data_IF_127756694976
#
_entry.id   IF_127756694976
#
_cell.length_a   1.000
_cell.length_b   1.000
_cell.length_c   1.000
_cell.angle_alpha   90.00
_cell.angle_beta   90.00
_cell.angle_gamma   90.00
#
_symmetry.space_group_name_H-M   'P 1'
#
loop_
_entity.id
_entity.type
_entity.pdbx_description
1 polymer ?
#
# COMPACT_ATOMS: atom_id res chain seq x y z
N UNK A 1 -34.74 22.59 17.27
CA UNK A 1 -35.52 21.67 17.55
C UNK A 1 -35.08 20.42 17.47
N UNK A 2 -34.23 19.67 18.16
CA UNK A 2 -33.56 18.39 17.53
C UNK A 2 -34.48 17.08 17.52
N UNK A 3 -34.68 16.20 17.02
CA UNK A 3 -35.38 15.01 16.86
C UNK A 3 -34.64 14.28 17.59
N UNK A 4 -35.98 13.68 18.98
CA UNK A 4 -35.19 13.23 20.18
C UNK A 4 -35.98 11.53 19.62
N UNK A 5 -35.39 11.47 18.23
CA UNK A 5 -35.64 10.04 17.79
C UNK A 5 -34.28 9.15 17.38
N UNK A 6 -33.13 10.51 17.49
CA UNK A 6 -31.36 10.56 17.28
C UNK A 6 -30.63 9.48 18.18
N UNK A 7 -31.35 8.20 18.53
CA UNK A 7 -30.92 7.12 19.43
C UNK A 7 -29.72 6.49 18.66
N UNK A 8 -28.86 5.97 19.56
CA UNK A 8 -27.49 5.11 19.17
C UNK A 8 -27.84 4.22 17.90
N UNK A 9 -28.92 3.52 17.70
CA UNK A 9 -29.37 2.62 16.94
C UNK A 9 -29.97 3.44 15.56
N UNK A 10 -29.86 4.21 15.01
CA UNK A 10 -30.25 5.42 14.01
C UNK A 10 -28.48 5.67 13.76
N UNK A 11 -27.52 5.86 14.04
CA UNK A 11 -26.17 5.69 13.85
C UNK A 11 -25.45 4.31 13.83
N UNK A 12 -25.69 3.49 13.70
CA UNK A 12 -25.29 1.41 13.41
C UNK A 12 -26.07 1.50 12.12
N UNK A 13 -26.89 1.75 12.17
CA UNK A 13 -28.02 1.43 10.94
C UNK A 13 -27.74 2.30 9.93
N UNK A 14 -27.34 3.72 10.21
CA UNK A 14 -26.26 4.63 8.59
C UNK A 14 -25.09 4.23 8.91
N UNK A 15 -24.25 3.29 9.62
CA UNK A 15 -23.06 3.01 9.29
C UNK A 15 -22.73 1.67 8.52
N UNK A 16 -24.08 0.71 9.01
CA UNK A 16 -24.37 -0.35 8.36
C UNK A 16 -24.91 -0.40 6.74
N UNK A 17 -25.59 0.59 6.45
CA UNK A 17 -26.03 1.50 5.06
C UNK A 17 -24.92 1.75 4.22
N UNK A 18 -23.95 2.52 5.11
CA UNK A 18 -22.58 2.70 4.08
C UNK A 18 -21.50 1.96 4.16
N UNK A 19 -21.58 0.77 4.73
CA UNK A 19 -20.62 -0.21 4.67
C UNK A 19 -21.69 -1.04 3.35
N UNK A 20 -23.01 -1.01 3.62
CA UNK A 20 -23.41 -1.83 2.42
C UNK A 20 -23.42 -1.44 0.58
N UNK A 21 -23.43 0.26 0.91
CA UNK A 21 -23.05 0.96 -0.27
C UNK A 21 -21.43 0.95 -0.51
N UNK A 22 -20.71 1.55 0.30
CA UNK A 22 -19.30 0.73 -0.18
C UNK A 22 -19.39 -0.42 -0.89
N UNK A 23 -19.79 -1.60 -0.31
CA UNK A 23 -19.55 -2.72 -1.38
C UNK A 23 -20.10 -2.91 -2.54
N UNK A 24 -21.33 -2.33 -2.49
CA UNK A 24 -22.21 -2.16 -3.67
C UNK A 24 -21.59 -1.52 -5.02
N UNK A 25 -20.54 -0.18 -4.28
CA UNK A 25 -20.46 0.53 -5.42
C UNK A 25 -19.16 -0.09 -6.01
N UNK A 26 -18.00 -0.65 -4.73
CA UNK A 26 -16.82 -1.00 -4.99
C UNK A 26 -16.60 -2.69 -5.37
N UNK A 27 -17.01 -3.28 -5.23
CA UNK A 27 -16.95 -4.79 -4.92
C UNK A 27 -17.94 -5.57 -5.69
N UNK A 28 -19.28 -5.50 -5.16
CA UNK A 28 -20.20 -5.62 -6.85
C UNK A 28 -20.10 -5.29 -7.55
N UNK A 29 -19.80 -3.94 -7.71
CA UNK A 29 -19.84 -3.33 -9.29
C UNK A 29 -18.21 -4.08 -10.25
N UNK A 30 -17.86 -4.39 -9.45
CA UNK A 30 -16.23 -4.60 -10.12
C UNK A 30 -17.10 -6.46 -11.03
N UNK A 31 -17.56 -6.81 -10.05
CA UNK A 31 -18.07 -8.41 -10.34
C UNK A 31 -19.16 -8.19 -10.71
N UNK A 32 -19.89 -8.03 -11.24
CA UNK A 32 -21.18 -7.53 -12.30
C UNK A 32 -20.38 -6.87 -13.51
N UNK A 33 -19.53 -6.04 -13.69
CA UNK A 33 -18.56 -5.73 -14.84
C UNK A 33 -17.77 -7.12 -15.42
N UNK A 34 -17.42 -8.08 -14.48
CA UNK A 34 -16.35 -9.15 -15.12
C UNK A 34 -17.77 -10.42 -15.24
N UNK A 35 -18.90 -10.30 -14.63
CA UNK A 35 -19.83 -11.31 -15.20
C UNK A 35 -20.33 -10.58 -16.65
N UNK A 36 -20.55 -9.16 -17.23
CA UNK A 36 -20.49 -9.07 -18.18
C UNK A 36 -19.75 -9.45 -19.58
N UNK A 37 -18.63 -8.90 -19.32
CA UNK A 37 -17.49 -9.32 -19.67
C UNK A 37 -17.81 -11.21 -19.88
N UNK A 38 -17.66 -11.93 -19.08
CA UNK A 38 -17.68 -13.58 -19.36
C UNK A 38 -19.52 -13.87 -20.28
N UNK A 39 -20.31 -13.12 -20.22
CA UNK A 39 -21.55 -12.95 -21.13
C UNK A 39 -21.18 -12.85 -22.48
N UNK A 40 -20.34 -11.89 -22.73
CA UNK A 40 -19.78 -11.11 -24.23
C UNK A 40 -18.91 -12.50 -24.83
N UNK A 41 -18.09 -13.00 -23.87
CA UNK A 41 -16.88 -14.18 -24.18
C UNK A 41 -17.92 -15.06 -24.73
N UNK A 42 -19.08 -15.45 -23.73
CA UNK A 42 -20.24 -16.95 -24.16
C UNK A 42 -20.80 -16.08 -25.61
N UNK A 43 -21.18 -15.31 -26.05
CA UNK A 43 -21.57 -14.63 -26.87
C UNK A 43 -20.18 -14.81 -28.27
N UNK A 44 -19.39 -14.91 -28.04
CA UNK A 44 -18.47 -15.35 -28.97
C UNK A 44 -18.31 -16.75 -29.24
N UNK A 45 -18.41 -17.38 -27.91
CA UNK A 45 -18.60 -19.13 -28.46
C UNK A 45 -20.13 -19.60 -28.96
N UNK A 46 -20.95 -18.86 -29.01
CA UNK A 46 -22.19 -19.04 -29.83
C UNK A 46 -21.80 -18.65 -31.23
N UNK A 47 -20.66 -18.86 -31.74
CA UNK A 47 -20.56 -18.80 -32.94
C UNK A 47 -20.48 -18.71 -34.43
N UNK A 48 -21.11 -16.94 -34.34
CA UNK A 48 -21.52 -16.28 -35.56
C UNK A 48 -21.19 -14.90 -35.52
N UNK A 49 -20.11 -15.07 -34.51
CA UNK A 49 -19.66 -13.18 -34.15
C UNK A 49 -18.05 -13.41 -34.26
N UNK A 50 -17.94 -12.66 -35.36
CA UNK A 50 -16.46 -12.43 -35.72
C UNK A 50 -15.56 -12.40 -34.38
N UNK A 51 -14.73 -13.26 -34.30
CA UNK A 51 -13.96 -13.38 -32.99
C UNK A 51 -12.83 -12.49 -32.58
N UNK A 52 -12.61 -11.84 -33.23
CA UNK A 52 -11.77 -10.33 -33.63
C UNK A 52 -12.40 -8.98 -32.99
N UNK A 53 -13.82 -9.18 -33.18
CA UNK A 53 -14.61 -8.31 -32.50
C UNK A 53 -14.74 -8.07 -30.83
N UNK A 54 -15.16 -9.40 -30.46
CA UNK A 54 -15.52 -9.78 -29.27
C UNK A 54 -14.23 -9.88 -28.42
N UNK A 55 -13.21 -9.93 -29.00
CA UNK A 55 -11.33 -10.10 -28.66
C UNK A 55 -11.29 -8.60 -27.91
N UNK A 56 -11.50 -7.61 -28.85
CA UNK A 56 -11.31 -6.70 -28.69
C UNK A 56 -12.19 -5.60 -27.49
N UNK A 57 -13.40 -6.41 -27.39
CA UNK A 57 -14.07 -5.80 -26.39
C UNK A 57 -14.28 -6.42 -25.19
N UNK A 58 -13.20 -7.63 -24.97
CA UNK A 58 -12.83 -8.44 -23.73
C UNK A 58 -11.88 -7.86 -23.21
N UNK A 59 -10.73 -7.10 -24.34
CA UNK A 59 -9.71 -6.49 -24.17
C UNK A 59 -9.76 -4.94 -23.45
N UNK A 60 -10.47 -4.30 -24.26
CA UNK A 60 -11.16 -3.01 -23.55
C UNK A 60 -12.24 -3.13 -22.47
N UNK A 61 -12.83 -3.68 -21.70
CA UNK A 61 -13.07 -4.12 -20.74
C UNK A 61 -12.18 -4.29 -19.64
N UNK A 62 -11.16 -5.34 -19.90
CA UNK A 62 -10.15 -5.34 -19.26
C UNK A 62 -9.27 -4.45 -18.69
N UNK A 63 -8.60 -3.65 -19.53
CA UNK A 63 -8.18 -2.30 -19.57
C UNK A 63 -9.01 -1.29 -18.51
N UNK A 64 -10.38 -0.92 -19.30
CA UNK A 64 -10.79 -0.20 -18.23
C UNK A 64 -11.35 -0.56 -16.71
N UNK A 65 -11.78 -1.96 -16.27
CA UNK A 65 -11.66 -2.09 -15.22
C UNK A 65 -10.18 -2.99 -14.64
N UNK A 66 -9.48 -3.77 -14.67
CA UNK A 66 -8.55 -4.00 -14.87
C UNK A 66 -6.78 -3.84 -14.89
N UNK A 67 -6.66 -2.76 -15.58
CA UNK A 67 -5.36 -2.15 -15.52
C UNK A 67 -5.19 -0.70 -14.72
N UNK A 68 -6.49 -0.28 -14.01
CA UNK A 68 -6.36 0.66 -13.15
C UNK A 68 -5.51 0.25 -11.43
N UNK A 69 -6.10 -1.19 -11.38
CA UNK A 69 -5.95 -1.88 -9.97
C UNK A 69 -4.52 -1.99 -10.14
N UNK A 70 -3.98 -2.77 -11.60
CA UNK A 70 -2.67 -3.48 -11.86
C UNK A 70 -1.77 -1.84 -11.31
N UNK A 71 -1.69 -1.09 -11.95
CA UNK A 71 -0.92 -0.16 -12.34
C UNK A 71 -1.02 0.90 -11.08
N UNK A 72 -2.13 0.91 -10.03
CA UNK A 72 -2.50 1.39 -8.76
C UNK A 72 -1.22 0.28 -7.91
N UNK A 73 -1.25 -1.05 -8.03
CA UNK A 73 -0.17 -1.58 -7.32
C UNK A 73 1.14 -1.33 -7.55
N UNK A 74 1.75 -1.42 -8.67
CA UNK A 74 2.72 -0.78 -9.26
C UNK A 74 3.47 0.14 -8.85
N UNK A 75 2.51 1.27 -8.74
CA UNK A 75 2.67 2.75 -8.17
C UNK A 75 3.42 2.62 -6.79
N UNK A 76 2.62 2.04 -6.11
CA UNK A 76 2.81 1.65 -4.37
C UNK A 76 4.18 1.05 -4.23
N UNK A 77 4.53 0.22 -5.27
CA UNK A 77 6.01 -0.50 -5.17
C UNK A 77 7.10 0.72 -5.69
N UNK A 78 6.53 1.56 -6.00
CA UNK A 78 7.70 2.42 -6.79
C UNK A 78 7.96 4.02 -6.02
N UNK A 79 6.64 4.07 -5.22
CA UNK A 79 6.76 5.24 -4.27
C UNK A 79 7.37 4.69 -2.90
N UNK A 80 7.91 3.18 -2.59
CA UNK A 80 8.28 2.77 -1.27
C UNK A 80 9.79 3.02 -1.40
N UNK A 81 10.28 2.35 -3.00
CA UNK A 81 11.15 2.85 -3.59
C UNK A 81 12.21 4.33 -3.53
N UNK A 82 11.26 4.92 -3.91
CA UNK A 82 11.36 6.70 -4.14
C UNK A 82 11.38 7.49 -2.93
N UNK A 83 11.52 6.67 -1.59
CA UNK A 83 12.10 7.60 -0.46
C UNK A 83 13.37 7.49 0.22
N UNK A 84 13.97 6.65 -0.73
CA UNK A 84 15.62 6.71 -0.08
C UNK A 84 16.26 8.46 -0.56
N UNK A 85 15.68 9.70 0.10
CA UNK A 85 15.87 10.90 0.35
C UNK A 85 17.73 10.70 0.34
N UNK A 86 18.64 10.89 -0.50
CA UNK A 86 19.74 11.44 -0.01
C UNK A 86 19.82 12.13 1.12
N UNK A 87 20.34 11.49 2.35
CA UNK A 87 20.48 11.83 3.54
C UNK A 87 21.48 13.40 3.49
N UNK A 88 20.40 14.61 3.68
CA UNK A 88 20.80 15.85 3.50
C UNK A 88 21.90 15.87 4.58
N UNK A 89 23.25 16.08 4.24
CA UNK A 89 24.45 16.21 4.90
C UNK A 89 24.38 17.11 6.13
N UNK A 90 23.44 16.43 7.21
CA UNK A 90 23.52 17.05 8.32
C UNK A 90 24.75 16.92 8.50
N UNK A 91 25.28 18.80 8.89
CA UNK A 91 26.29 18.80 9.47
C UNK A 91 26.10 18.44 11.34
N UNK A 92 26.91 17.26 11.02
CA UNK A 92 27.13 16.58 12.28
C UNK A 92 27.04 17.17 13.34
N UNK A 93 26.42 17.53 14.64
CA UNK A 93 26.64 17.63 15.99
C UNK A 93 28.67 17.89 16.40
N UNK A 94 29.53 18.45 16.41
CA UNK A 94 30.77 18.38 16.80
C UNK A 94 30.38 17.32 17.76
N UNK A 95 31.51 16.06 17.73
CA UNK A 95 31.58 14.91 18.27
C UNK A 95 31.70 15.29 19.88
N UNK A 96 31.03 14.75 20.83
CA UNK A 96 31.18 14.90 22.11
C UNK A 96 32.65 14.94 22.36
N UNK A 97 33.41 15.67 22.83
CA UNK A 97 34.65 15.46 23.58
C UNK A 97 34.84 14.22 24.67
N UNK A 98 35.42 13.04 24.28
CA UNK A 98 35.55 11.77 25.12
C UNK A 98 36.83 12.22 26.06
N UNK A 99 36.05 12.91 26.88
CA UNK A 99 36.83 12.83 28.48
C UNK A 99 37.61 11.81 28.51
N UNK A 100 38.78 11.41 29.02
CA UNK A 100 39.52 10.01 29.30
C UNK A 100 38.85 9.83 30.45
N UNK A 101 38.27 8.57 30.87
CA UNK A 101 38.12 7.87 32.06
C UNK A 101 39.42 8.04 32.75
N UNK A 102 39.77 8.54 34.17
CA UNK A 102 40.93 8.10 34.74
C UNK A 102 40.89 6.57 35.18
N UNK A 103 41.96 5.59 34.15
CA UNK A 103 42.15 4.58 34.31
C UNK A 103 42.71 4.05 35.52
N UNK A 104 41.92 3.22 36.29
CA UNK A 104 42.68 3.05 37.05
C UNK A 104 44.10 2.18 37.58
N UNK A 105 44.96 2.67 38.49
CA UNK A 105 46.13 2.27 38.60
C UNK A 105 46.29 0.72 39.00
N UNK A 106 46.82 0.32 37.89
CA UNK A 106 47.29 -1.23 37.59
C UNK A 106 48.83 -1.40 38.22
N UNK A 107 48.91 -2.05 39.19
CA UNK A 107 50.60 -1.99 40.21
C UNK A 107 51.53 -3.37 39.29
N UNK A 108 50.86 -3.57 38.29
CA UNK A 108 51.36 -4.65 37.61
C UNK A 108 51.94 -3.86 36.50
N UNK A 109 51.52 -2.86 35.54
CA UNK A 109 52.12 -2.14 34.98
C UNK A 109 53.65 -1.56 35.06
N UNK A 110 54.10 -1.60 36.08
CA UNK A 110 55.51 -1.42 35.93
C UNK A 110 56.29 -2.83 35.91
N UNK A 111 55.80 -3.80 36.34
CA UNK A 111 56.31 -5.46 36.24
C UNK A 111 57.06 -5.71 34.52
N UNK A 112 56.09 -5.22 33.57
CA UNK A 112 56.16 -5.37 32.34
C UNK A 112 57.07 -5.23 31.38
N UNK A 113 58.09 -3.53 31.70
CA UNK A 113 59.18 -3.24 30.92
C UNK A 113 60.29 -3.83 30.99
N UNK A 114 61.17 -4.46 29.97
CA UNK A 114 61.89 -5.45 30.35
C UNK A 114 63.62 -4.52 29.87
N UNK A 115 64.06 -3.98 31.39
CA UNK A 115 64.71 -3.59 31.37
C UNK A 115 66.25 -4.08 30.69
N UNK A 116 66.99 -3.54 29.35
CA UNK A 116 67.47 -3.92 28.74
C UNK A 116 68.69 -2.61 28.71
#
# INVERSE_FOLDING_TARGET
MGDPLSGPSTSALVTAAEWIQGTLLGTLATTIAVIAIAWIGLGMLTGRIDLRRGATVVLGCFVLFGAPTIAAGLMRLGDASGTRAAEPIALAPPAPIVTPSPVPYDPYAGASVPVR
#
